data_IF_316009481139
#
_entry.id   IF_316009481139
#
_cell.length_a   1.000
_cell.length_b   1.000
_cell.length_c   1.000
_cell.angle_alpha   90.00
_cell.angle_beta   90.00
_cell.angle_gamma   90.00
#
_symmetry.space_group_name_H-M   'P 1'
#
loop_
_entity.id
_entity.type
_entity.pdbx_description
1 polymer ?
#
# COMPACT_ATOMS: atom_id res chain seq x y z
N UNK A 1 3.53 8.90 -7.50
CA UNK A 1 3.62 9.32 -9.16
C UNK A 1 2.54 9.86 -9.68
N UNK A 2 2.05 10.71 -9.97
CA UNK A 2 1.08 11.24 -10.62
C UNK A 2 1.08 11.60 -12.35
N UNK A 3 -0.70 10.63 -12.68
CA UNK A 3 -0.46 10.72 -14.40
C UNK A 3 -1.68 11.44 -14.72
N UNK A 4 -1.41 12.65 -15.55
CA UNK A 4 -2.48 13.40 -15.81
C UNK A 4 -3.25 13.25 -17.23
N UNK A 5 -4.04 12.66 -17.58
CA UNK A 5 -4.42 13.32 -18.82
C UNK A 5 -4.90 14.93 -19.66
N UNK A 6 -4.80 14.66 -20.55
CA UNK A 6 -4.80 16.59 -21.50
C UNK A 6 -6.34 17.37 -20.24
N UNK A 7 -7.20 16.82 -20.20
CA UNK A 7 -7.91 17.34 -19.59
C UNK A 7 -8.98 16.92 -18.29
N UNK A 8 -9.04 15.94 -18.09
CA UNK A 8 -10.32 15.08 -17.06
C UNK A 8 -9.67 14.26 -16.40
N UNK A 9 -8.66 13.67 -16.63
CA UNK A 9 -8.16 12.46 -15.40
C UNK A 9 -7.21 12.52 -14.63
N UNK A 10 -7.08 11.75 -13.80
CA UNK A 10 -5.83 11.58 -12.56
C UNK A 10 -6.18 10.19 -12.08
N UNK A 11 -4.90 9.12 -12.48
CA UNK A 11 -4.12 8.35 -11.81
C UNK A 11 -2.82 8.51 -10.88
N UNK A 12 -2.85 8.32 -9.71
CA UNK A 12 -1.47 8.10 -8.83
C UNK A 12 -1.29 6.56 -7.99
N UNK A 13 0.15 6.62 -8.40
CA UNK A 13 0.34 5.41 -7.99
C UNK A 13 1.04 5.10 -6.83
N UNK A 14 1.40 4.88 -5.88
CA UNK A 14 1.74 5.19 -4.90
C UNK A 14 2.22 3.46 -4.56
N UNK A 15 3.90 3.44 -4.51
CA UNK A 15 4.45 2.07 -4.39
C UNK A 15 5.80 2.63 -3.15
N UNK A 16 5.68 1.38 -2.45
CA UNK A 16 6.69 1.67 -0.86
C UNK A 16 6.03 2.87 0.30
N UNK A 17 4.53 2.25 0.31
CA UNK A 17 4.44 2.98 1.46
C UNK A 17 4.68 2.46 2.57
N UNK A 18 5.49 3.66 3.08
CA UNK A 18 6.25 3.87 4.16
C UNK A 18 5.52 3.11 5.61
N UNK A 19 4.49 3.20 5.84
CA UNK A 19 3.49 3.11 7.03
C UNK A 19 3.11 1.97 7.05
N UNK A 20 2.18 1.79 5.54
CA UNK A 20 1.73 0.59 5.19
C UNK A 20 2.67 -1.14 4.66
N UNK A 21 3.91 -0.69 4.57
CA UNK A 21 5.25 -1.82 4.12
C UNK A 21 5.67 -2.06 5.48
N UNK A 22 5.58 -1.04 6.44
CA UNK A 22 5.89 -1.53 8.07
C UNK A 22 4.91 -2.42 8.19
N UNK A 23 3.63 -1.41 8.71
CA UNK A 23 2.10 -2.93 9.00
C UNK A 23 2.47 -4.11 8.47
N UNK A 24 2.48 -4.10 7.47
CA UNK A 24 2.63 -5.70 6.84
C UNK A 24 4.14 -6.32 7.47
N UNK A 25 5.06 -5.62 7.46
CA UNK A 25 5.99 -6.89 7.84
C UNK A 25 5.90 -6.72 9.41
N UNK A 26 5.50 -5.76 9.81
CA UNK A 26 5.26 -6.26 11.57
C UNK A 26 3.95 -7.48 11.89
N UNK A 27 3.30 -7.48 10.95
CA UNK A 27 2.22 -8.58 10.98
C UNK A 27 3.04 -10.11 10.91
N UNK A 28 3.50 -10.12 9.68
CA UNK A 28 4.66 -11.26 9.07
C UNK A 28 5.59 -11.51 10.28
N UNK A 29 6.32 -10.90 10.72
CA UNK A 29 7.31 -10.75 11.63
C UNK A 29 7.07 -11.60 13.32
N UNK A 30 5.87 -10.79 13.71
CA UNK A 30 4.91 -11.21 14.99
C UNK A 30 3.97 -12.28 14.35
N UNK A 31 3.84 -13.07 13.23
CA UNK A 31 3.00 -13.58 12.79
C UNK A 31 1.27 -13.74 13.72
N UNK A 32 0.74 -12.32 13.72
CA UNK A 32 -0.59 -11.65 13.61
C UNK A 32 -1.55 -12.63 13.16
N UNK A 33 -2.63 -13.40 13.81
CA UNK A 33 -3.56 -13.90 13.21
C UNK A 33 -5.09 -12.68 13.37
N UNK A 34 -5.33 -12.11 12.12
CA UNK A 34 -6.33 -11.36 11.86
C UNK A 34 -7.52 -11.88 11.88
N UNK A 35 -8.64 -11.26 12.14
CA UNK A 35 -9.81 -11.63 11.71
C UNK A 35 -10.33 -11.17 10.36
N UNK A 36 -11.01 -11.48 9.88
CA UNK A 36 -11.66 -11.74 8.02
C UNK A 36 -12.04 -10.16 7.99
N UNK A 37 -11.45 -9.80 7.16
CA UNK A 37 -11.81 -8.27 6.86
C UNK A 37 -12.02 -8.25 5.17
N UNK A 38 -12.75 -7.29 4.43
CA UNK A 38 -12.28 -6.70 3.06
C UNK A 38 -11.08 -6.35 2.56
N UNK A 39 -10.42 -5.90 3.52
CA UNK A 39 -9.00 -4.90 3.04
C UNK A 39 -8.09 -5.55 3.65
N UNK A 40 -8.58 -6.72 4.25
CA UNK A 40 -7.14 -7.61 4.92
C UNK A 40 -6.45 -8.09 4.09
N UNK A 41 -4.94 -7.88 3.46
CA UNK A 41 -4.27 -8.28 2.49
C UNK A 41 -3.73 -9.29 2.86
N UNK A 42 -3.11 -10.32 1.56
CA UNK A 42 -2.53 -11.39 1.73
C UNK A 42 -1.38 -11.86 2.68
N UNK A 43 -0.55 -12.68 2.86
CA UNK A 43 0.49 -12.84 3.61
C UNK A 43 1.72 -11.76 2.45
N UNK A 44 2.59 -11.60 3.45
CA UNK A 44 3.57 -10.54 2.86
C UNK A 44 4.07 -11.50 1.64
N UNK A 45 5.49 -11.19 1.03
CA UNK A 45 5.86 -11.51 -0.48
C UNK A 45 7.01 -11.29 0.05
N UNK A 46 7.82 -12.37 0.91
CA UNK A 46 9.37 -12.17 1.00
C UNK A 46 9.57 -13.52 1.15
N UNK A 47 10.76 -14.30 1.08
CA UNK A 47 11.13 -15.89 1.03
C UNK A 47 11.18 -16.37 2.52
N UNK A 48 11.90 -15.31 3.29
CA UNK A 48 11.61 -15.80 4.70
C UNK A 48 11.19 -14.88 5.98
N UNK A 49 9.97 -15.03 6.23
CA UNK A 49 9.44 -14.21 7.38
C UNK A 49 10.33 -13.47 8.64
N UNK A 50 10.84 -12.52 9.17
CA UNK A 50 11.24 -12.97 10.15
C UNK A 50 10.94 -13.58 11.38
N UNK A 51 11.94 -14.33 11.80
CA UNK A 51 11.27 -15.04 13.58
C UNK A 51 10.88 -13.95 14.30
N UNK A 52 10.00 -14.38 14.39
CA UNK A 52 9.74 -13.44 16.33
C UNK A 52 10.08 -14.88 17.64
N UNK A 53 11.19 -14.21 18.13
CA UNK A 53 11.94 -15.28 19.08
C UNK A 53 10.69 -15.50 19.93
N UNK A 54 9.43 -14.51 20.14
CA UNK A 54 8.69 -14.30 21.65
C UNK A 54 7.36 -13.81 20.26
N UNK A 55 6.81 -15.24 20.20
CA UNK A 55 5.04 -14.26 19.80
C UNK A 55 4.51 -13.73 21.11
N UNK A 56 4.82 -12.38 21.11
CA UNK A 56 3.44 -12.07 21.99
C UNK A 56 1.71 -11.46 21.13
N UNK A 57 1.46 -12.13 22.28
CA UNK A 57 -0.82 -12.13 21.56
C UNK A 57 -0.90 -11.14 21.45
N UNK A 58 -0.54 -10.15 20.19
CA UNK A 58 -1.74 -9.03 20.02
C UNK A 58 -2.50 -9.91 19.35
N UNK A 59 -3.54 -8.71 19.55
CA UNK A 59 -4.95 -8.74 19.34
C UNK A 59 -5.10 -8.89 17.46
N UNK A 60 -5.20 -9.42 17.08
CA UNK A 60 -5.17 -9.09 15.55
C UNK A 60 -6.87 -8.36 15.16
N UNK A 61 -7.19 -8.23 15.79
CA UNK A 61 -8.28 -7.03 15.98
C UNK A 61 -7.70 -5.89 16.18
N UNK A 62 -6.58 -5.28 16.82
CA UNK A 62 -5.86 -3.74 17.05
C UNK A 62 -5.33 -4.25 16.10
N UNK A 63 -4.36 -5.21 15.38
CA UNK A 63 -3.55 -4.56 14.34
C UNK A 63 -4.72 -4.19 12.86
N UNK A 64 -5.51 -4.72 12.93
CA UNK A 64 -6.87 -4.41 12.01
C UNK A 64 -7.21 -3.02 11.82
N UNK A 65 -7.29 -2.59 13.21
CA UNK A 65 -8.03 -1.31 13.21
C UNK A 65 -7.25 -0.38 13.34
N UNK A 66 -5.30 -0.92 13.10
CA UNK A 66 -4.29 0.11 12.92
C UNK A 66 -4.47 0.32 11.21
N UNK A 67 -4.43 -1.26 11.17
CA UNK A 67 -4.32 -0.96 9.11
C UNK A 67 -5.38 -0.47 8.31
N UNK A 68 -6.35 -0.63 9.02
CA UNK A 68 -7.77 0.19 8.62
C UNK A 68 -7.57 1.77 9.00
N UNK A 69 -6.78 2.55 9.69
CA UNK A 69 -6.80 3.49 9.79
C UNK A 69 -5.50 4.42 8.72
N UNK A 70 -4.44 3.66 8.67
CA UNK A 70 -3.69 3.74 7.50
C UNK A 70 -4.15 3.65 5.80
N UNK A 71 -5.25 2.58 5.70
CA UNK A 71 -5.51 3.03 4.63
C UNK A 71 -6.89 3.64 3.89
N UNK A 72 -7.58 4.01 4.82
CA UNK A 72 -8.95 4.22 4.94
C UNK A 72 -8.57 6.17 5.03
N UNK A 73 -7.62 6.11 6.15
CA UNK A 73 -7.37 7.97 5.93
C UNK A 73 -6.66 9.08 4.80
N UNK A 74 -6.87 9.48 4.41
CA UNK A 74 -6.48 10.12 3.05
C UNK A 74 -4.89 11.19 4.15
N UNK A 75 -4.63 10.46 4.88
CA UNK A 75 -2.86 11.06 5.33
C UNK A 75 -2.09 10.90 4.53
N UNK A 76 -1.76 12.64 3.52
CA UNK A 76 -0.70 12.62 3.29
C UNK A 76 0.05 13.31 4.73
N UNK A 77 0.89 11.76 4.78
CA UNK A 77 2.03 11.90 6.04
C UNK A 77 3.19 12.70 5.14
N UNK A 78 3.56 13.65 5.17
CA UNK A 78 4.88 14.21 4.70
C UNK A 78 5.66 13.07 5.22
N UNK A 79 6.58 12.42 4.32
CA UNK A 79 7.46 12.07 4.78
C UNK A 79 8.63 12.43 5.48
N UNK A 80 8.83 11.66 6.69
CA UNK A 80 9.57 12.26 7.75
C UNK A 80 10.98 12.22 7.07
N UNK A 81 11.66 13.39 6.32
CA UNK A 81 12.59 13.74 5.77
C UNK A 81 13.76 12.82 6.87
N UNK A 82 13.84 13.06 8.11
CA UNK A 82 14.54 12.52 9.12
C UNK A 82 13.68 11.11 9.89
N UNK A 83 14.47 9.79 10.13
CA UNK A 83 13.73 8.58 10.63
C UNK A 83 13.86 9.30 12.12
N UNK A 84 12.61 8.96 12.89
CA UNK A 84 12.39 9.13 14.02
C UNK A 84 13.89 9.15 14.92
N UNK A 85 14.26 9.65 15.17
CA UNK A 85 15.63 9.01 16.44
C UNK A 85 14.41 8.69 17.30
N UNK A 86 15.53 7.16 17.97
CA UNK A 86 14.64 6.37 18.73
C UNK A 86 14.49 6.81 19.85
N UNK A 87 14.64 8.50 20.68
CA UNK A 87 14.30 9.27 21.78
C UNK A 87 12.66 9.29 21.52
N UNK A 88 12.46 8.66 23.13
CA UNK A 88 11.45 9.43 23.26
C UNK A 88 9.86 10.20 22.60
N UNK A 89 9.86 10.90 21.54
CA UNK A 89 9.09 10.68 20.54
C UNK A 89 8.81 9.29 19.45
N UNK A 90 8.35 8.82 19.86
CA UNK A 90 7.73 7.49 19.23
C UNK A 90 6.55 8.35 18.36
N UNK A 91 6.47 9.07 17.43
CA UNK A 91 5.26 9.48 16.74
C UNK A 91 4.31 9.05 17.58
N UNK A 92 3.03 9.12 17.83
CA UNK A 92 2.00 8.19 17.80
C UNK A 92 1.39 8.80 16.34
N UNK A 93 2.26 7.90 15.20
CA UNK A 93 1.73 7.88 14.09
C UNK A 93 0.35 7.23 13.88
N UNK A 94 -0.36 7.78 13.63
CA UNK A 94 -1.39 6.94 13.70
C UNK A 94 -2.68 6.04 14.55
N UNK A 95 -3.11 7.01 15.52
CA UNK A 95 -4.04 6.07 16.35
C UNK A 95 -3.52 4.38 16.76
N UNK A 96 -2.30 4.57 17.41
CA UNK A 96 -1.55 3.69 18.52
C UNK A 96 -2.01 4.34 19.58
N UNK A 97 -1.97 5.18 19.97
CA UNK A 97 -2.72 5.67 21.68
C UNK A 97 -3.45 4.93 22.16
N UNK A 98 -4.17 4.52 21.76
CA UNK A 98 -5.64 3.50 22.12
C UNK A 98 -5.71 2.04 21.99
N UNK A 99 -3.99 1.68 21.28
CA UNK A 99 -3.97 0.42 21.18
C UNK A 99 -2.07 0.15 22.24
N UNK A 100 -2.56 -0.08 23.16
CA UNK A 100 -0.93 -0.30 24.11
C UNK A 100 -0.36 -1.10 23.60
N UNK A 101 -0.86 -2.54 23.04
CA UNK A 101 -0.59 -4.10 23.18
C UNK A 101 0.27 -3.62 21.85
N UNK A 102 -0.68 -3.24 20.56
CA UNK A 102 0.60 -3.06 19.43
C UNK A 102 1.32 -2.29 19.08
N UNK A 103 1.18 -0.99 20.34
CA UNK A 103 2.19 0.27 20.29
C UNK A 103 3.34 -0.15 20.92
N UNK A 104 3.38 -0.85 22.01
CA UNK A 104 4.90 -1.94 22.36
C UNK A 104 5.56 -2.37 21.55
N UNK A 105 4.36 -3.23 20.52
CA UNK A 105 5.24 -3.99 19.74
C UNK A 105 6.08 -3.40 18.26
N UNK A 106 5.08 -2.18 17.70
CA UNK A 106 5.49 -1.03 16.56
C UNK A 106 6.68 -0.89 16.83
N UNK A 107 6.81 -0.02 18.57
CA UNK A 107 7.84 0.20 19.09
C UNK A 107 9.26 -0.38 18.81
N UNK A 108 9.04 -1.89 19.61
CA UNK A 108 10.25 -2.69 19.73
C UNK A 108 10.57 -3.28 17.87
N UNK A 109 9.35 -3.07 16.96
CA UNK A 109 9.77 -3.96 15.50
C UNK A 109 10.22 -2.36 14.77
N UNK A 110 9.69 -1.58 15.16
CA UNK A 110 10.30 -0.49 14.19
C UNK A 110 11.41 -0.44 13.30
N UNK A 111 12.84 -0.48 13.76
CA UNK A 111 13.84 -0.45 13.16
C UNK A 111 14.31 -1.13 12.42
N UNK A 112 13.37 -2.53 12.59
CA UNK A 112 13.69 -3.82 11.34
C UNK A 112 12.56 -3.50 10.21
N UNK A 113 11.56 -3.00 10.67
CA UNK A 113 10.67 -2.82 9.58
C UNK A 113 10.99 -1.90 8.44
N UNK A 114 11.40 -0.73 9.28
CA UNK A 114 12.51 0.83 8.63
C UNK A 114 13.34 0.24 8.15
N UNK A 115 14.17 -0.62 7.98
CA UNK A 115 15.31 -0.97 7.85
C UNK A 115 14.83 -1.90 6.35
N UNK A 116 14.08 -3.00 6.59
CA UNK A 116 13.37 -3.58 5.38
C UNK A 116 12.55 -2.62 4.33
N UNK A 117 12.11 -2.28 4.90
CA UNK A 117 11.38 -0.94 4.00
C UNK A 117 12.35 -0.42 2.89
N UNK A 118 13.84 0.19 3.80
CA UNK A 118 14.20 1.22 2.76
C UNK A 118 15.02 0.11 2.08
N UNK A 119 14.95 -1.13 2.85
CA UNK A 119 15.88 -2.23 1.27
C UNK A 119 15.15 -2.09 0.04
N UNK A 120 13.99 -2.85 0.46
CA UNK A 120 13.14 -3.00 -0.69
C UNK A 120 12.48 -1.98 -1.55
N UNK A 121 12.96 -0.69 -1.44
CA UNK A 121 12.34 1.06 -1.89
C UNK A 121 14.08 1.18 -2.97
N UNK A 122 15.07 0.62 -2.25
CA UNK A 122 16.49 0.57 -2.84
C UNK A 122 16.32 -0.25 -4.19
N UNK A 123 15.85 -1.74 -3.92
CA UNK A 123 15.67 -2.67 -4.89
C UNK A 123 14.68 -2.22 -5.57
N UNK A 124 13.63 -2.08 -5.78
CA UNK A 124 13.03 -1.68 -6.37
C UNK A 124 12.95 -0.47 -7.56
N UNK A 125 13.75 0.56 -7.16
CA UNK A 125 14.30 1.32 -7.77
C UNK A 125 15.43 0.73 -8.74
N UNK A 126 16.54 -0.03 -8.32
CA UNK A 126 17.13 -0.45 -9.69
C UNK A 126 16.45 -1.70 -10.20
N UNK A 127 15.31 -2.12 -9.85
CA UNK A 127 14.49 -3.20 -10.97
C UNK A 127 13.69 -2.36 -11.62
N UNK A 128 12.80 -1.74 -11.51
CA UNK A 128 11.64 -0.37 -12.20
C UNK A 128 12.39 0.75 -12.32
N UNK A 129 12.28 0.64 -14.30
CA UNK A 129 12.46 1.75 -14.92
C UNK A 129 10.80 2.46 -14.50
N UNK A 130 10.74 3.15 -15.45
CA UNK A 130 9.80 4.09 -15.81
C UNK A 130 8.33 3.25 -16.17
N UNK A 131 7.94 2.44 -15.03
CA UNK A 131 6.64 2.12 -15.44
C UNK A 131 5.48 2.52 -15.53
N UNK A 132 5.45 3.58 -15.24
CA UNK A 132 4.14 4.72 -15.38
C UNK A 132 3.60 4.93 -16.63
N UNK A 133 4.25 4.89 -17.65
CA UNK A 133 4.08 5.00 -19.13
C UNK A 133 2.91 4.23 -19.51
N UNK A 134 2.63 3.07 -19.07
CA UNK A 134 2.09 2.21 -19.52
C UNK A 134 0.44 2.41 -19.00
N UNK A 135 0.57 2.75 -17.27
CA UNK A 135 -1.07 2.78 -17.05
C UNK A 135 -1.79 4.41 -17.66
N UNK A 136 -0.71 5.53 -17.95
CA UNK A 136 -1.60 6.54 -18.58
C UNK A 136 -1.73 6.41 -20.18
N UNK A 137 -0.98 5.13 -20.54
CA UNK A 137 -1.27 4.30 -22.22
C UNK A 137 -2.67 3.55 -21.92
N UNK A 138 -3.22 3.04 -21.02
CA UNK A 138 -4.65 2.48 -21.32
C UNK A 138 -5.50 3.91 -21.10
N UNK A 139 -5.80 4.33 -20.69
CA UNK A 139 -6.62 5.51 -20.39
C UNK A 139 -6.65 6.21 -21.32
N UNK A 140 -5.52 6.48 -22.38
CA UNK A 140 -5.56 7.32 -23.60
C UNK A 140 -5.84 6.44 -24.55
N UNK A 141 -5.59 4.63 -24.15
CA UNK A 141 -6.19 3.77 -25.16
C UNK A 141 -8.12 3.61 -25.25
N UNK A 142 -8.41 3.99 -23.95
CA UNK A 142 -9.72 3.72 -23.70
C UNK A 142 -10.24 5.16 -24.86
N UNK A 143 -9.77 6.05 -24.37
CA UNK A 143 -10.34 7.25 -25.14
C UNK A 143 -10.22 7.12 -26.56
N UNK A 144 -9.32 7.42 -26.95
CA UNK A 144 -9.17 6.35 -28.69
C UNK A 144 -10.49 5.54 -29.18
N UNK A 145 -10.44 4.70 -27.98
CA UNK A 145 -11.75 3.73 -28.87
C UNK A 145 -13.13 3.91 -28.67
N UNK A 146 -13.36 5.00 -27.91
CA UNK A 146 -15.08 5.48 -27.47
C UNK A 146 -15.07 6.71 -28.31
N UNK A 147 -13.92 7.23 -29.06
CA UNK A 147 -14.18 8.24 -29.74
C UNK A 147 -14.43 9.52 -29.06
N UNK A 148 -14.23 9.56 -27.95
CA UNK A 148 -14.75 10.75 -27.15
C UNK A 148 -13.28 10.51 -25.64
N UNK A 149 -13.91 12.03 -25.03
CA UNK A 149 -13.22 12.31 -23.64
C UNK A 149 -13.43 11.15 -23.32
N UNK A 150 -12.99 11.05 -21.76
CA UNK A 150 -13.09 10.31 -20.46
C UNK A 150 -14.22 11.76 -19.08
N UNK A 151 -15.06 10.98 -18.62
CA UNK A 151 -15.78 11.80 -17.58
C UNK A 151 -14.19 12.10 -16.44
N UNK A 152 -14.06 12.90 -16.04
CA UNK A 152 -12.94 13.74 -14.66
C UNK A 152 -13.36 12.32 -13.74
N UNK A 153 -12.46 12.06 -13.15
CA UNK A 153 -12.23 10.73 -12.04
C UNK A 153 -10.98 11.52 -11.74
N UNK A 154 -10.86 10.97 -10.60
CA UNK A 154 -9.46 10.71 -9.82
C UNK A 154 -9.35 9.01 -9.07
N UNK A 155 -8.38 8.93 -9.23
CA UNK A 155 -8.06 7.41 -9.07
C UNK A 155 -6.51 7.05 -8.01
N UNK A 156 -6.53 6.55 -7.01
CA UNK A 156 -5.05 6.59 -6.21
C UNK A 156 -4.95 4.49 -6.36
N UNK A 157 -3.96 4.20 -6.89
CA UNK A 157 -3.55 2.62 -6.44
C UNK A 157 -2.26 3.04 -5.50
N UNK A 158 -2.76 2.08 -4.16
CA UNK A 158 -1.23 2.10 -3.30
C UNK A 158 -0.75 0.21 -3.50
N UNK A 159 0.21 0.44 -4.20
CA UNK A 159 0.59 -0.46 -4.25
C UNK A 159 1.20 -2.35 -2.88
N UNK A 160 0.94 -2.96 -3.02
CA UNK A 160 1.11 -3.81 -1.78
C UNK A 160 2.26 -5.28 -2.02
N UNK A 161 3.07 -5.71 -1.40
CA UNK A 161 4.01 -6.57 -1.66
C UNK A 161 3.56 -7.96 -0.83
N UNK A 162 2.48 -8.07 -1.23
CA UNK A 162 2.13 -9.63 -0.82
C UNK A 162 1.78 -10.74 -1.95
N UNK A 163 1.72 -11.89 -1.56
CA UNK A 163 1.21 -13.19 -2.04
C UNK A 163 -0.11 -13.68 -2.90
N UNK A 164 -1.16 -12.35 -2.36
CA UNK A 164 -2.56 -12.92 -2.99
C UNK A 164 -2.55 -11.77 -4.13
N UNK A 165 -3.43 -12.39 -5.19
CA UNK A 165 -3.96 -11.11 -5.85
C UNK A 165 -4.98 -10.55 -6.62
N UNK A 166 -5.90 -10.33 -5.07
CA UNK A 166 -6.94 -9.91 -4.78
C UNK A 166 -6.49 -8.15 -4.82
N UNK A 167 -7.37 -7.30 -6.09
CA UNK A 167 -7.25 -5.73 -5.71
C UNK A 167 -8.72 -5.59 -5.10
N UNK A 168 -8.09 -4.87 -4.15
CA UNK A 168 -9.32 -4.30 -2.93
C UNK A 168 -9.65 -3.43 -2.80
N UNK A 169 -11.03 -2.62 -2.81
CA UNK A 169 -11.39 -1.48 -2.98
C UNK A 169 -11.57 -0.46 -1.93
N UNK A 170 -10.91 0.18 -1.28
CA UNK A 170 -11.17 0.88 -0.32
C UNK A 170 -12.25 2.31 0.02
N UNK A 171 -12.36 2.68 -0.99
CA UNK A 171 -13.45 3.80 -1.16
C UNK A 171 -13.74 3.86 -3.08
N UNK A 172 -14.48 4.77 -3.51
CA UNK A 172 -14.44 4.96 -5.06
C UNK A 172 -13.21 5.63 -5.64
N UNK A 173 -12.42 5.86 -5.05
CA UNK A 173 -11.22 6.11 -5.27
C UNK A 173 -9.97 5.98 -5.49
N UNK A 174 -10.18 4.90 -4.32
CA UNK A 174 -9.04 4.39 -4.06
C UNK A 174 -9.02 2.57 -4.20
N UNK A 175 -7.68 1.82 -4.52
CA UNK A 175 -7.46 0.66 -4.43
C UNK A 175 -5.89 0.34 -3.65
N UNK A 176 -6.39 -0.91 -3.14
CA UNK A 176 -4.97 -1.41 -2.49
C UNK A 176 -4.95 -2.82 -3.98
N UNK A 177 -3.75 -2.75 -4.35
CA UNK A 177 -3.18 -3.44 -5.41
C UNK A 177 -1.78 -4.30 -5.11
N UNK A 178 -2.17 -5.86 -4.49
CA UNK A 178 -0.60 -6.20 -4.85
C UNK A 178 0.18 -6.22 -6.22
N UNK A 179 1.33 -5.91 -5.72
CA UNK A 179 2.28 -5.90 -6.57
C UNK A 179 2.79 -6.29 -7.81
N UNK A 180 2.64 -7.90 -7.52
CA UNK A 180 2.51 -9.08 -8.50
C UNK A 180 1.28 -8.93 -9.69
N UNK A 181 0.53 -8.12 -8.95
CA UNK A 181 -0.65 -8.07 -10.15
C UNK A 181 -0.73 -6.80 -10.68
N UNK A 182 0.07 -5.85 -10.33
CA UNK A 182 0.43 -4.48 -11.07
C UNK A 182 1.16 -4.52 -11.97
N UNK A 183 2.27 -5.84 -11.74
CA UNK A 183 3.52 -6.04 -12.44
C UNK A 183 3.06 -7.11 -13.67
N UNK A 184 1.65 -7.65 -13.76
CA UNK A 184 1.42 -8.17 -14.49
C UNK A 184 0.17 -8.21 -16.16
N UNK A 185 0.11 -8.76 -16.79
CA UNK A 185 -0.26 -8.51 -17.76
C UNK A 185 -1.91 -8.04 -17.27
N UNK A 186 -2.70 -9.01 -16.49
CA UNK A 186 -4.10 -8.57 -15.56
C UNK A 186 -4.03 -7.22 -15.87
N UNK A 187 -3.06 -6.27 -14.63
CA UNK A 187 -3.53 -5.14 -14.57
C UNK A 187 -4.13 -4.17 -15.67
N UNK A 188 -3.02 -4.50 -16.64
CA UNK A 188 -3.83 -3.99 -18.49
C UNK A 188 -5.32 -4.04 -18.46
N UNK A 189 -5.32 -5.24 -18.35
CA UNK A 189 -7.34 -5.91 -18.44
C UNK A 189 -7.93 -5.17 -17.66
N UNK A 190 -7.87 -5.19 -15.99
CA UNK A 190 -8.52 -4.87 -15.28
C UNK A 190 -8.32 -3.40 -14.85
N UNK A 191 -7.41 -2.36 -15.39
CA UNK A 191 -7.57 -1.12 -15.54
C UNK A 191 -8.44 -0.59 -16.41
N UNK A 192 -8.16 -1.68 -17.91
CA UNK A 192 -9.02 -0.95 -18.84
C UNK A 192 -10.80 -0.93 -18.48
N UNK A 193 -10.87 -2.02 -18.00
CA UNK A 193 -12.22 -2.22 -17.33
C UNK A 193 -13.02 -1.32 -16.10
N UNK A 194 -11.95 -0.94 -15.24
CA UNK A 194 -12.30 0.07 -14.37
C UNK A 194 -12.75 1.61 -14.78
N UNK A 195 -11.37 1.96 -16.14
CA UNK A 195 -11.45 3.20 -16.78
C UNK A 195 -12.99 2.80 -17.24
N UNK A 196 -13.26 2.03 -18.44
CA UNK A 196 -14.79 2.00 -18.74
C UNK A 196 -15.56 2.04 -18.16
N UNK A 197 -15.80 1.59 -16.23
CA UNK A 197 -16.64 2.01 -15.71
C UNK A 197 -17.08 3.24 -15.17
N UNK A 198 -15.90 4.35 -14.84
CA UNK A 198 -15.27 5.44 -14.35
C UNK A 198 -15.50 6.91 -14.89
N UNK A 199 -14.97 6.63 -16.47
CA UNK A 199 -14.50 7.83 -17.41
C UNK A 199 -15.75 7.40 -18.49
#
# INVERSE_FOLDING_TARGET
MELRGPMSWRMSIRRWEYLVDCALWIRAAERIEVPPHRLLPGPLDIDEPPTSTAPGGVPGTEWLGWWLSLVETRQQVARPEVPPEPADDTPDPLGLASLPTLRGIVARRWPEAHDWHLNRQRDGLARHGPVSRATGEIANQVERSLNRSLRPFSVEFILLPVRDEVIRRVDHERYLVPERVYDSPRWAVWLRDLVLRIG
#
